data_IF_807937894115
#
_entry.id   IF_807937894115
#
_cell.length_a   1.000
_cell.length_b   1.000
_cell.length_c   1.000
_cell.angle_alpha   90.00
_cell.angle_beta   90.00
_cell.angle_gamma   90.00
#
_symmetry.space_group_name_H-M   'P 1'
#
loop_
_entity.id
_entity.type
_entity.pdbx_description
1 polymer ?
#
# COMPACT_ATOMS: atom_id res chain seq x y z
N UNK A 1 -1.32 87.26 2.66
CA UNK A 1 -2.64 86.82 3.59
C UNK A 1 -3.41 86.24 2.81
N UNK A 2 -4.26 84.47 3.27
CA UNK A 2 -5.30 84.61 2.76
C UNK A 2 -6.79 85.14 2.83
N UNK A 3 -7.03 85.16 1.80
CA UNK A 3 -8.60 85.85 1.74
C UNK A 3 -9.42 85.31 2.73
N UNK A 4 -10.58 85.56 3.47
CA UNK A 4 -11.20 85.28 4.90
C UNK A 4 -12.11 84.07 3.64
N UNK A 5 -12.61 84.60 2.90
CA UNK A 5 -13.13 83.23 1.75
C UNK A 5 -12.65 81.31 2.35
N UNK A 6 -11.13 81.80 1.79
CA UNK A 6 -10.22 80.92 1.86
C UNK A 6 -10.12 79.84 3.50
N UNK A 7 -10.29 80.80 4.19
CA UNK A 7 -10.45 80.50 5.93
C UNK A 7 -11.96 79.90 5.90
N UNK A 8 -12.85 80.22 5.83
CA UNK A 8 -14.15 79.36 6.11
C UNK A 8 -14.47 77.85 4.79
N UNK A 9 -13.61 78.10 3.65
CA UNK A 9 -13.68 76.51 2.94
C UNK A 9 -12.53 75.93 3.93
N UNK A 10 -11.86 75.98 3.95
CA UNK A 10 -11.06 75.71 5.30
C UNK A 10 -11.68 74.63 6.53
N UNK A 11 -11.96 75.54 6.95
CA UNK A 11 -12.65 75.13 8.68
C UNK A 11 -14.29 74.25 8.41
N UNK A 12 -15.08 74.76 7.15
CA UNK A 12 -15.88 73.77 6.59
C UNK A 12 -15.31 72.25 6.46
N UNK A 13 -14.03 72.23 5.66
CA UNK A 13 -13.25 70.57 4.71
C UNK A 13 -13.41 69.74 6.34
N UNK A 14 -12.59 70.53 7.12
CA UNK A 14 -11.90 70.32 8.47
C UNK A 14 -12.81 69.26 9.41
N UNK A 15 -14.19 70.00 9.70
CA UNK A 15 -15.11 70.15 10.46
C UNK A 15 -15.75 68.56 9.53
N UNK A 16 -16.24 68.68 8.43
CA UNK A 16 -16.66 67.34 7.74
C UNK A 16 -15.85 65.83 7.73
N UNK A 17 -14.82 66.12 7.94
CA UNK A 17 -13.95 64.88 8.19
C UNK A 17 -13.72 64.80 9.42
N UNK A 18 -14.23 65.41 10.60
CA UNK A 18 -14.07 64.99 11.44
C UNK A 18 -15.17 64.36 12.00
N UNK A 19 -16.24 65.02 11.49
CA UNK A 19 -17.74 64.52 11.95
C UNK A 19 -17.55 62.66 10.88
N UNK A 20 -16.54 63.08 9.84
CA UNK A 20 -16.96 61.46 9.20
C UNK A 20 -15.96 60.77 10.13
N UNK A 21 -15.13 60.91 10.85
CA UNK A 21 -14.14 60.04 11.22
C UNK A 21 -14.85 59.27 12.68
N UNK A 22 -15.52 60.27 13.37
CA UNK A 22 -16.50 60.40 14.60
C UNK A 22 -17.38 59.11 14.31
N UNK A 23 -18.46 58.88 13.18
CA UNK A 23 -19.27 58.53 12.62
C UNK A 23 -18.67 56.94 12.59
N UNK A 24 -17.46 57.02 11.62
CA UNK A 24 -16.56 55.93 11.11
C UNK A 24 -16.26 54.86 12.94
N UNK A 25 -15.56 55.58 13.44
CA UNK A 25 -15.50 55.32 15.14
C UNK A 25 -16.42 54.59 15.66
N UNK A 26 -17.67 55.16 15.53
CA UNK A 26 -19.19 55.18 16.68
C UNK A 26 -19.76 53.87 15.38
N UNK A 27 -19.10 53.34 14.47
CA UNK A 27 -19.98 52.60 13.97
C UNK A 27 -19.14 51.12 13.52
N UNK A 28 -18.13 51.15 14.84
CA UNK A 28 -17.33 50.03 14.80
C UNK A 28 -16.94 49.70 15.96
N UNK A 29 -17.55 50.83 17.16
CA UNK A 29 -17.95 49.83 18.68
C UNK A 29 -19.20 49.67 18.92
N UNK A 30 -19.85 49.55 18.02
CA UNK A 30 -21.28 48.19 18.62
C UNK A 30 -20.64 47.30 18.52
N UNK A 31 -21.31 47.05 20.24
CA UNK A 31 -20.66 45.83 20.76
C UNK A 31 -21.54 44.58 20.27
N UNK A 32 -20.73 43.92 19.68
CA UNK A 32 -21.02 42.46 18.80
C UNK A 32 -21.67 41.59 19.95
N UNK A 33 -22.65 41.54 20.06
CA UNK A 33 -23.63 40.24 20.42
C UNK A 33 -22.84 38.86 20.90
N UNK A 34 -21.84 38.35 21.75
CA UNK A 34 -21.59 37.22 21.71
C UNK A 34 -21.88 36.07 21.44
N UNK A 35 -21.67 35.53 20.30
CA UNK A 35 -22.24 34.50 19.60
C UNK A 35 -23.14 33.24 20.49
N UNK A 36 -23.75 33.16 20.40
CA UNK A 36 -24.38 32.07 21.39
C UNK A 36 -23.94 31.07 21.38
N UNK A 37 -23.90 29.91 22.22
CA UNK A 37 -22.88 28.41 22.27
C UNK A 37 -23.18 27.75 20.75
N UNK A 38 -22.51 27.78 20.22
CA UNK A 38 -22.37 26.72 18.68
C UNK A 38 -22.72 25.39 19.03
N UNK A 39 -23.14 24.73 18.77
CA UNK A 39 -23.20 23.40 18.45
C UNK A 39 -22.37 23.06 17.95
N UNK A 40 -21.09 22.61 18.07
CA UNK A 40 -20.33 21.69 17.35
C UNK A 40 -20.74 20.62 17.02
N UNK A 41 -21.96 20.32 16.04
CA UNK A 41 -22.17 18.81 15.28
C UNK A 41 -20.58 18.24 14.83
N UNK A 42 -19.59 17.76 15.31
CA UNK A 42 -18.86 16.55 15.13
C UNK A 42 -19.44 15.74 14.76
N UNK A 43 -19.26 15.74 13.20
CA UNK A 43 -19.65 14.54 12.47
C UNK A 43 -19.13 13.19 12.74
N UNK A 44 -19.92 12.42 12.52
CA UNK A 44 -20.06 11.19 13.50
C UNK A 44 -19.19 10.61 12.03
N UNK A 45 -18.05 10.05 12.93
CA UNK A 45 -17.01 8.98 12.39
C UNK A 45 -17.54 8.17 11.14
N UNK A 46 -17.10 8.41 9.63
CA UNK A 46 -18.02 7.49 8.77
C UNK A 46 -18.40 5.73 9.39
N UNK A 47 -19.41 4.94 9.91
CA UNK A 47 -18.60 4.04 10.03
C UNK A 47 -18.21 2.72 9.07
N UNK A 48 -17.26 2.15 10.05
CA UNK A 48 -16.45 1.23 8.98
C UNK A 48 -17.00 0.78 7.57
N UNK A 49 -16.41 1.32 6.30
CA UNK A 49 -17.64 0.60 5.05
C UNK A 49 -17.04 -0.39 5.12
N UNK A 50 -17.68 -1.69 4.52
CA UNK A 50 -17.99 -2.71 4.43
C UNK A 50 -16.99 -2.98 3.28
N UNK A 51 -16.14 -4.20 3.52
CA UNK A 51 -14.98 -4.57 2.57
C UNK A 51 -15.94 -4.72 1.54
N UNK A 52 -15.10 -4.14 -0.05
CA UNK A 52 -16.00 -4.69 -1.26
C UNK A 52 -16.17 -5.89 -1.51
N UNK A 53 -17.30 -6.54 -2.27
CA UNK A 53 -17.20 -7.83 -1.92
C UNK A 53 -16.18 -8.29 -3.23
N UNK A 54 -15.54 -9.87 -2.60
CA UNK A 54 -14.99 -10.28 -3.26
C UNK A 54 -14.65 -10.78 -4.65
N UNK A 55 -14.08 -10.72 -5.52
CA UNK A 55 -14.46 -11.11 -6.83
C UNK A 55 -14.80 -12.71 -7.34
N UNK A 56 -15.99 -12.69 -8.15
CA UNK A 56 -16.67 -13.97 -8.23
C UNK A 56 -15.66 -14.94 -9.34
N UNK A 57 -14.82 -16.17 -8.40
CA UNK A 57 -13.78 -17.17 -9.04
C UNK A 57 -14.85 -17.94 -10.20
N UNK A 58 -14.45 -18.04 -11.29
CA UNK A 58 -14.87 -19.04 -12.46
C UNK A 58 -13.90 -20.33 -12.03
N UNK A 59 -15.01 -21.20 -12.28
CA UNK A 59 -14.59 -22.76 -11.92
C UNK A 59 -12.79 -23.18 -12.52
N UNK A 60 -12.64 -22.70 -13.96
CA UNK A 60 -11.09 -22.98 -14.44
C UNK A 60 -10.27 -21.35 -13.72
N UNK A 61 -9.83 -21.22 -13.85
CA UNK A 61 -8.43 -20.74 -12.97
C UNK A 61 -7.25 -20.02 -14.27
N UNK A 62 -6.82 -19.06 -14.20
CA UNK A 62 -5.83 -18.78 -14.85
C UNK A 62 -4.91 -17.91 -14.42
N UNK A 63 -4.03 -18.41 -13.42
CA UNK A 63 -2.90 -17.89 -12.43
C UNK A 63 -1.73 -17.32 -12.86
N UNK A 64 -1.21 -16.27 -12.87
CA UNK A 64 0.36 -15.44 -12.27
C UNK A 64 0.34 -15.69 -10.91
N UNK A 65 1.98 -15.91 -11.23
CA UNK A 65 2.49 -16.25 -9.91
C UNK A 65 4.14 -14.81 -10.35
N UNK A 66 3.89 -14.02 -10.18
CA UNK A 66 4.70 -12.37 -10.25
C UNK A 66 4.82 -13.01 -9.14
N UNK A 67 6.50 -12.14 -9.16
CA UNK A 67 7.23 -11.96 -8.28
C UNK A 67 8.96 -11.78 -8.47
N UNK A 68 9.30 -11.66 -7.42
CA UNK A 68 11.62 -11.57 -7.26
C UNK A 68 11.49 -13.55 -7.25
N UNK A 69 12.61 -13.52 -6.21
CA UNK A 69 13.78 -14.47 -6.31
C UNK A 69 12.64 -15.36 -4.48
N UNK A 70 11.93 -14.80 -4.29
CA UNK A 70 11.06 -15.05 -3.08
C UNK A 70 9.81 -15.85 -4.03
N UNK A 71 9.37 -15.69 -5.01
CA UNK A 71 8.14 -16.25 -6.27
C UNK A 71 8.85 -17.08 -6.15
N UNK A 72 9.98 -17.04 -7.06
CA UNK A 72 10.40 -18.20 -7.32
C UNK A 72 10.79 -19.69 -7.03
N UNK A 73 10.73 -18.95 -5.19
CA UNK A 73 10.83 -20.16 -4.69
C UNK A 73 9.36 -21.20 -3.94
N UNK A 74 8.39 -20.60 -4.45
CA UNK A 74 7.59 -20.66 -4.06
C UNK A 74 6.31 -20.98 -5.09
N UNK A 75 6.62 -20.77 -6.36
CA UNK A 75 6.12 -20.71 -7.00
C UNK A 75 6.02 -22.47 -7.59
N UNK A 76 7.06 -22.88 -7.72
CA UNK A 76 7.18 -24.35 -8.84
C UNK A 76 6.55 -25.03 -7.60
N UNK A 77 6.25 -25.03 -6.03
CA UNK A 77 5.40 -25.88 -5.53
C UNK A 77 4.09 -26.28 -5.52
N UNK A 78 3.59 -24.93 -5.73
CA UNK A 78 2.65 -24.00 -5.74
C UNK A 78 1.74 -25.18 -7.19
N UNK A 79 2.71 -24.39 -8.37
CA UNK A 79 2.43 -24.61 -10.14
C UNK A 79 1.98 -26.76 -9.72
N UNK A 80 2.93 -27.06 -8.81
CA UNK A 80 3.05 -29.00 -9.16
C UNK A 80 1.68 -29.60 -7.86
N UNK A 81 1.47 -28.53 -7.00
CA UNK A 81 -0.01 -29.11 -6.34
C UNK A 81 -1.13 -28.83 -7.28
N UNK A 82 -1.30 -27.65 -7.64
CA UNK A 82 -2.58 -26.71 -8.69
C UNK A 82 -3.07 -28.13 -9.67
N UNK A 83 -1.45 -28.31 -10.07
CA UNK A 83 -1.44 -29.08 -11.69
C UNK A 83 -2.47 -30.14 -10.90
N UNK A 84 -1.67 -30.99 -10.19
CA UNK A 84 -2.54 -32.56 -10.03
C UNK A 84 -3.78 -32.71 -9.22
N UNK A 85 -4.15 -31.11 -8.82
CA UNK A 85 -5.46 -30.81 -8.14
C UNK A 85 -6.72 -30.81 -9.02
N UNK A 86 -6.03 -29.54 -9.88
CA UNK A 86 -6.52 -29.01 -11.34
C UNK A 86 -5.96 -28.92 -12.51
N UNK A 87 -6.04 -30.08 -12.97
CA UNK A 87 -5.36 -30.02 -14.44
C UNK A 87 -5.34 -28.90 -15.52
N UNK A 88 -7.12 -28.62 -15.54
CA UNK A 88 -7.29 -27.82 -16.46
C UNK A 88 -7.63 -26.03 -16.40
N UNK A 89 -6.40 -25.71 -15.25
CA UNK A 89 -6.03 -24.65 -14.68
C UNK A 89 -4.61 -24.46 -15.23
N UNK A 90 -4.64 -22.73 -16.02
CA UNK A 90 -3.76 -22.72 -17.00
C UNK A 90 -2.68 -21.84 -15.62
N UNK A 91 -1.26 -21.91 -15.98
CA UNK A 91 -0.76 -21.38 -14.23
C UNK A 91 0.62 -20.97 -15.03
N UNK A 92 0.81 -19.33 -14.80
CA UNK A 92 2.15 -19.00 -14.82
C UNK A 92 2.72 -18.53 -14.59
N UNK A 93 4.26 -18.78 -14.67
CA UNK A 93 5.50 -18.47 -13.22
C UNK A 93 6.13 -17.28 -14.11
N UNK A 94 5.60 -15.69 -14.19
CA UNK A 94 6.55 -14.63 -14.50
C UNK A 94 7.87 -14.33 -13.36
N UNK A 95 8.36 -15.23 -12.52
CA UNK A 95 9.35 -14.79 -11.83
C UNK A 95 10.52 -14.49 -12.04
N UNK A 96 11.30 -13.62 -11.42
CA UNK A 96 12.20 -13.06 -12.21
C UNK A 96 13.30 -12.58 -10.78
N UNK A 97 14.33 -13.14 -10.75
CA UNK A 97 15.28 -12.82 -9.33
C UNK A 97 15.40 -11.27 -9.56
N UNK A 98 16.34 -10.47 -8.30
CA UNK A 98 16.62 -9.29 -8.43
C UNK A 98 15.48 -8.24 -9.01
N UNK A 99 14.47 -8.39 -8.99
CA UNK A 99 13.74 -7.50 -9.34
C UNK A 99 13.12 -7.00 -8.38
N UNK A 100 12.07 -5.56 -8.56
CA UNK A 100 11.80 -5.24 -8.04
C UNK A 100 10.66 -4.31 -8.09
N UNK A 101 9.39 -3.37 -7.24
CA UNK A 101 8.87 -1.94 -7.64
C UNK A 101 9.90 -1.15 -7.83
N UNK A 102 10.97 -1.10 -7.20
CA UNK A 102 12.13 0.69 -7.33
C UNK A 102 12.63 0.60 -8.43
N UNK A 103 12.74 -0.63 -8.83
CA UNK A 103 13.93 -1.06 -10.40
C UNK A 103 13.06 -0.77 -11.47
N UNK A 104 12.64 -0.24 -12.12
CA UNK A 104 11.51 -0.24 -13.05
C UNK A 104 12.61 -0.56 -14.80
N UNK A 105 13.64 0.32 -14.40
CA UNK A 105 14.56 0.14 -15.42
C UNK A 105 15.05 -1.31 -16.06
N UNK A 106 14.81 -2.46 -15.16
CA UNK A 106 15.38 -3.69 -15.07
C UNK A 106 13.73 -4.74 -15.62
N UNK A 107 13.01 -4.31 -14.55
CA UNK A 107 11.64 -4.54 -15.21
C UNK A 107 10.94 -3.91 -14.35
N UNK A 108 9.54 -3.66 -15.31
CA UNK A 108 8.45 -2.57 -14.10
C UNK A 108 7.30 -3.48 -14.34
N UNK A 109 7.34 -4.30 -12.65
CA UNK A 109 6.43 -4.91 -12.64
C UNK A 109 4.47 -4.43 -12.40
N UNK A 110 4.92 -3.05 -12.52
CA UNK A 110 3.63 -2.55 -13.09
C UNK A 110 2.86 -2.83 -14.48
N UNK A 111 3.84 -2.65 -14.71
CA UNK A 111 3.28 -2.80 -16.75
C UNK A 111 3.43 -4.54 -16.95
N UNK A 112 3.83 -5.17 -16.51
CA UNK A 112 4.31 -6.54 -17.02
C UNK A 112 3.06 -7.27 -16.43
N UNK A 113 2.79 -7.39 -15.01
CA UNK A 113 1.21 -7.61 -14.63
C UNK A 113 0.32 -7.41 -15.17
N UNK A 114 -0.14 -6.24 -15.77
CA UNK A 114 -1.42 -5.17 -16.50
C UNK A 114 -1.18 -6.32 -18.09
N UNK A 115 -0.10 -6.22 -18.43
CA UNK A 115 0.06 -6.83 -19.68
C UNK A 115 -0.15 -8.37 -19.60
N UNK A 116 0.40 -8.89 -18.80
CA UNK A 116 0.06 -10.29 -18.30
C UNK A 116 -1.51 -11.11 -18.21
N UNK A 117 -2.21 -9.65 -17.33
CA UNK A 117 -3.74 -9.95 -17.09
C UNK A 117 -4.61 -10.03 -18.35
N UNK A 118 -4.33 -8.94 -19.34
CA UNK A 118 -4.93 -8.90 -20.49
C UNK A 118 -4.28 -10.03 -21.54
N UNK A 119 -3.20 -9.61 -21.73
CA UNK A 119 -2.71 -11.26 -23.08
C UNK A 119 -3.27 -12.26 -22.64
N UNK A 120 -3.05 -13.08 -21.52
CA UNK A 120 -3.65 -14.29 -20.80
C UNK A 120 -5.05 -14.75 -20.41
N UNK A 121 -5.49 -13.57 -20.23
CA UNK A 121 -7.21 -13.42 -19.22
C UNK A 121 -7.09 -14.04 -18.18
N UNK A 122 -6.42 -13.79 -17.39
CA UNK A 122 -5.65 -14.02 -15.90
C UNK A 122 -7.19 -13.88 -14.96
N UNK A 123 -7.51 -14.96 -14.07
CA UNK A 123 -7.99 -14.64 -13.22
C UNK A 123 -7.72 -14.37 -11.73
N UNK A 124 -6.61 -14.57 -11.31
CA UNK A 124 -6.02 -14.44 -10.16
C UNK A 124 -4.44 -14.17 -10.19
N UNK A 125 -3.75 -13.54 -9.62
CA UNK A 125 -2.88 -12.75 -9.59
C UNK A 125 -1.91 -13.18 -8.18
N UNK A 126 -1.11 -13.87 -7.64
CA UNK A 126 -0.36 -13.99 -6.45
C UNK A 126 0.69 -13.50 -7.09
N UNK A 127 0.97 -12.26 -6.19
CA UNK A 127 2.71 -11.42 -6.00
C UNK A 127 3.36 -11.84 -4.73
N UNK A 128 4.85 -11.68 -4.83
CA UNK A 128 6.07 -11.98 -3.83
C UNK A 128 6.91 -10.90 -4.23
N UNK A 129 7.01 -9.91 -4.03
CA UNK A 129 7.96 -8.76 -4.35
C UNK A 129 8.20 -8.32 -3.14
N UNK A 130 9.49 -7.54 -2.71
CA UNK A 130 10.14 -6.82 -1.98
C UNK A 130 11.32 -6.82 -1.37
N UNK A 131 12.40 -7.61 -1.17
CA UNK A 131 13.61 -7.93 -0.65
C UNK A 131 14.74 -7.34 -1.64
N UNK A 132 14.01 -6.75 -2.88
CA UNK A 132 15.31 -5.88 -3.70
C UNK A 132 14.62 -4.80 -3.71
N UNK A 133 14.10 -4.12 -3.30
CA UNK A 133 12.97 -2.46 -2.87
C UNK A 133 13.71 -1.86 -2.00
N UNK A 134 14.30 -1.94 -0.63
CA UNK A 134 14.58 -0.67 -0.29
C UNK A 134 15.95 0.14 -0.54
N UNK A 135 15.87 0.06 -1.60
CA UNK A 135 16.73 1.26 -2.17
C UNK A 135 15.89 2.50 -2.97
N UNK A 136 17.22 3.87 -3.07
CA UNK A 136 16.25 4.90 -3.28
C UNK A 136 15.65 4.64 -4.53
N UNK A 137 14.74 5.51 -5.14
CA UNK A 137 13.98 5.33 -6.08
C UNK A 137 14.61 6.60 -6.92
N UNK A 138 14.81 6.16 -8.46
CA UNK A 138 15.28 7.67 -9.32
C UNK A 138 14.54 7.51 -10.61
N UNK A 139 13.58 8.58 -10.16
CA UNK A 139 12.46 8.85 -11.42
C UNK A 139 12.19 10.67 -11.43
N UNK A 140 11.78 10.69 -13.08
CA UNK A 140 11.80 12.03 -13.32
C UNK A 140 13.06 12.88 -13.14
N UNK A 141 14.49 12.61 -13.10
CA UNK A 141 15.73 13.09 -12.60
C UNK A 141 15.72 13.23 -11.04
N UNK A 142 14.74 12.60 -10.06
CA UNK A 142 15.28 12.82 -8.81
C UNK A 142 14.92 11.67 -8.53
N UNK A 143 16.24 12.10 -7.21
CA UNK A 143 16.25 10.75 -5.84
C UNK A 143 15.29 11.10 -4.98
N UNK A 144 14.66 9.93 -4.59
CA UNK A 144 13.71 9.37 -3.94
C UNK A 144 14.26 8.60 -2.73
N UNK A 145 14.59 9.04 -1.70
CA UNK A 145 15.34 8.49 -0.47
C UNK A 145 14.83 7.39 0.17
N UNK A 146 15.13 6.16 0.34
CA UNK A 146 14.85 5.37 1.16
C UNK A 146 15.60 5.18 2.55
N UNK A 147 14.98 5.47 3.08
CA UNK A 147 13.60 4.98 3.91
C UNK A 147 13.12 6.41 4.07
N UNK A 148 11.69 6.94 3.10
CA UNK A 148 11.37 8.67 3.37
C UNK A 148 9.82 8.39 2.85
N UNK A 149 9.13 9.18 3.81
CA UNK A 149 7.84 9.40 3.27
C UNK A 149 7.38 10.00 1.89
N UNK A 150 7.96 10.24 1.23
CA UNK A 150 8.03 10.41 -0.43
C UNK A 150 8.52 8.99 -1.10
N UNK A 151 9.45 8.31 -0.72
CA UNK A 151 9.18 7.34 -0.96
C UNK A 151 8.31 5.82 -0.78
N UNK A 152 7.90 6.53 0.07
CA UNK A 152 6.24 5.58 0.77
C UNK A 152 5.56 5.74 0.08
N UNK A 153 5.59 7.17 -0.72
CA UNK A 153 3.96 7.89 -1.46
C UNK A 153 4.07 6.77 -2.73
N UNK A 154 5.17 6.99 -3.19
CA UNK A 154 5.62 6.47 -4.74
C UNK A 154 5.49 5.32 -4.46
N UNK A 155 6.14 3.98 -3.59
CA UNK A 155 5.82 3.00 -3.57
C UNK A 155 4.70 2.27 -3.52
N UNK A 156 3.86 3.07 -2.35
CA UNK A 156 2.67 2.94 -2.49
C UNK A 156 1.67 2.85 -3.66
N UNK A 157 2.14 4.36 -4.43
CA UNK A 157 1.25 4.14 -6.07
C UNK A 157 1.50 3.13 -6.75
N UNK A 158 2.57 2.65 -6.85
CA UNK A 158 2.60 1.99 -7.68
C UNK A 158 2.12 0.26 -7.28
N UNK A 159 1.81 0.06 -5.85
CA UNK A 159 1.12 -0.88 -5.66
C UNK A 159 -0.63 -1.09 -5.62
N UNK A 160 -1.06 0.74 -5.26
CA UNK A 160 -1.92 0.97 -5.84
C UNK A 160 -2.58 0.77 -7.35
N UNK A 161 -2.12 1.21 -7.92
CA UNK A 161 -1.39 1.40 -9.66
C UNK A 161 -2.11 -0.27 -10.17
N UNK A 162 -1.07 -1.30 -9.00
CA UNK A 162 -1.61 -2.87 -9.50
C UNK A 162 -3.29 -3.08 -9.24
N UNK A 163 -3.29 -3.24 -7.65
CA UNK A 163 -4.48 -3.07 -7.32
C UNK A 163 -6.26 -2.51 -8.06
N UNK A 164 -5.68 -1.36 -8.53
CA UNK A 164 -6.65 -0.71 -9.46
C UNK A 164 -6.86 -1.19 -10.69
N UNK A 165 -6.00 -1.79 -11.65
CA UNK A 165 -6.17 -2.49 -12.68
C UNK A 165 -6.63 -3.87 -12.20
N UNK A 166 -6.24 -4.77 -11.38
CA UNK A 166 -6.73 -6.03 -11.16
C UNK A 166 -8.37 -5.81 -10.82
N UNK A 167 -8.94 -4.83 -9.84
CA UNK A 167 -9.99 -4.16 -9.46
C UNK A 167 -10.91 -4.37 -10.88
N UNK A 168 -10.79 -3.39 -11.24
CA UNK A 168 -11.16 -2.56 -13.09
C UNK A 168 -11.01 -4.21 -13.99
N UNK A 169 -10.38 -4.85 -13.55
CA UNK A 169 -10.16 -6.21 -14.51
C UNK A 169 -11.40 -7.87 -13.66
N UNK A 170 -11.70 -7.41 -12.65
CA UNK A 170 -12.15 -8.63 -11.72
C UNK A 170 -11.35 -9.65 -11.47
N UNK A 171 -9.71 -9.47 -11.15
CA UNK A 171 -9.00 -10.22 -10.78
C UNK A 171 -9.00 -10.11 -9.42
N UNK A 172 -8.67 -11.45 -9.07
CA UNK A 172 -8.59 -11.99 -7.53
C UNK A 172 -6.72 -11.48 -7.13
N UNK A 173 -6.47 -10.64 -6.57
CA UNK A 173 -4.88 -10.41 -6.31
C UNK A 173 -4.81 -11.00 -4.77
N UNK A 174 -3.82 -11.77 -4.67
CA UNK A 174 -2.97 -11.90 -3.29
C UNK A 174 -1.65 -11.06 -3.59
N UNK A 175 -1.66 -10.59 -2.28
CA UNK A 175 -0.37 -10.27 -2.07
C UNK A 175 0.79 -10.97 -0.83
N UNK A 176 1.83 -11.13 -0.93
CA UNK A 176 2.43 -11.91 -0.04
C UNK A 176 3.48 -11.11 0.68
N UNK A 177 3.29 -11.06 1.77
CA UNK A 177 4.63 -10.28 2.87
C UNK A 177 5.57 -10.71 3.28
N UNK A 178 6.63 -9.72 3.84
CA UNK A 178 7.59 -10.13 3.93
C UNK A 178 7.81 -10.64 5.68
N UNK A 179 8.73 -11.56 5.92
CA UNK A 179 9.00 -12.09 7.32
C UNK A 179 10.18 -11.12 7.73
N UNK A 180 10.64 -11.25 8.83
CA UNK A 180 12.06 -10.77 9.31
C UNK A 180 12.81 -11.42 8.67
N UNK A 181 13.88 -10.65 8.48
CA UNK A 181 14.85 -10.87 7.55
C UNK A 181 16.55 -10.44 8.75
N UNK A 182 17.33 -11.22 7.87
CA UNK A 182 18.56 -11.14 8.72
C UNK A 182 19.47 -9.91 8.55
N UNK A 183 19.47 -9.55 7.19
CA UNK A 183 20.39 -8.37 6.66
C UNK A 183 19.28 -6.85 6.59
N UNK A 184 20.31 -6.14 7.57
CA UNK A 184 19.28 -5.07 8.29
C UNK A 184 18.45 -4.02 7.60
N UNK A 185 18.92 -3.70 6.18
CA UNK A 185 18.40 -2.93 5.07
C UNK A 185 17.18 -3.56 4.86
N UNK A 186 16.80 -4.83 4.13
CA UNK A 186 15.90 -5.56 3.75
C UNK A 186 14.87 -6.12 4.94
N UNK A 187 15.43 -5.97 6.07
CA UNK A 187 14.44 -5.99 7.32
C UNK A 187 13.49 -4.74 7.54
N UNK A 188 14.41 -3.14 7.44
CA UNK A 188 13.76 -2.36 7.34
C UNK A 188 12.95 -2.13 6.70
N UNK A 189 13.15 -2.77 5.39
CA UNK A 189 12.49 -2.51 4.06
C UNK A 189 11.35 -3.75 4.14
N UNK A 190 11.26 -4.57 5.10
CA UNK A 190 9.91 -5.10 5.17
C UNK A 190 9.25 -4.94 5.85
N UNK A 191 9.69 -3.84 6.73
CA UNK A 191 8.81 -3.07 7.99
C UNK A 191 8.07 -1.96 7.32
N UNK A 192 8.53 -1.12 6.58
CA UNK A 192 8.23 -0.29 5.74
C UNK A 192 7.32 -0.48 4.80
N UNK A 193 7.59 -1.67 4.15
CA UNK A 193 6.61 -2.57 2.73
C UNK A 193 5.04 -3.32 3.29
N UNK A 194 5.28 -3.96 4.28
CA UNK A 194 4.23 -4.63 5.01
C UNK A 194 2.87 -3.88 5.14
N UNK A 195 3.22 -2.81 5.89
CA UNK A 195 1.63 -1.93 5.66
C UNK A 195 1.32 -1.38 4.67
N UNK A 196 1.95 -0.68 3.76
CA UNK A 196 1.59 -0.76 2.05
C UNK A 196 1.21 -1.56 1.80
N UNK A 197 1.56 -2.84 1.76
CA UNK A 197 0.83 -4.17 1.14
C UNK A 197 -0.26 -4.18 1.56
N UNK A 198 -0.46 -4.25 2.61
CA UNK A 198 -1.42 -4.75 3.92
C UNK A 198 -3.14 -3.72 3.61
N UNK A 199 -2.51 -2.60 3.07
CA UNK A 199 -3.20 -1.81 3.64
C UNK A 199 -4.47 -1.05 2.11
N UNK A 200 -3.14 -1.62 0.77
CA UNK A 200 -3.63 -1.24 -0.17
C UNK A 200 -4.26 -2.74 -0.83
N UNK A 201 -4.13 -3.93 -0.03
CA UNK A 201 -5.35 -5.10 -0.37
C UNK A 201 -6.70 -4.77 0.51
N UNK A 202 -6.11 -4.35 1.52
CA UNK A 202 -7.70 -4.18 2.52
C UNK A 202 -8.27 -2.69 1.64
N UNK A 203 -7.88 -2.10 1.17
CA UNK A 203 -8.67 -0.84 0.60
C UNK A 203 -9.27 -1.60 -0.35
N UNK A 204 -8.32 -2.29 -1.18
CA UNK A 204 -9.81 -2.51 -2.73
C UNK A 204 -9.94 -3.95 -2.18
N UNK A 205 -10.26 -4.82 -1.58
CA UNK A 205 -10.91 -6.17 -1.01
C UNK A 205 -10.01 -7.37 -1.46
N UNK A 206 -8.96 -7.12 -1.48
CA UNK A 206 -7.90 -8.30 -1.92
C UNK A 206 -7.32 -8.91 -0.82
N UNK A 207 -6.54 -9.98 -0.80
CA UNK A 207 -6.37 -10.99 -0.02
C UNK A 207 -4.75 -10.80 0.38
N UNK A 208 -3.92 -10.08 1.60
CA UNK A 208 -2.75 -10.04 2.22
C UNK A 208 -2.13 -11.51 2.99
N UNK A 209 -1.03 -11.99 2.46
CA UNK A 209 -0.77 -13.19 3.49
C UNK A 209 0.20 -12.79 3.99
N UNK A 210 0.15 -12.92 5.55
CA UNK A 210 1.17 -12.30 6.35
C UNK A 210 1.86 -13.74 6.63
N UNK A 211 3.74 -13.11 6.45
CA UNK A 211 4.63 -14.28 6.36
C UNK A 211 4.97 -14.62 8.16
N UNK A 212 4.45 -13.13 8.71
CA UNK A 212 4.85 -13.74 10.01
C UNK A 212 4.89 -14.76 11.19
N UNK A 213 3.67 -15.25 11.18
CA UNK A 213 3.41 -16.00 12.05
C UNK A 213 4.12 -18.00 11.49
N UNK A 214 4.15 -17.39 10.08
CA UNK A 214 4.79 -18.98 9.28
C UNK A 214 6.41 -18.76 9.22
N UNK A 215 7.06 -17.88 9.39
CA UNK A 215 8.27 -17.65 9.26
C UNK A 215 9.20 -17.27 10.76
N UNK A 216 8.65 -15.42 10.66
CA UNK A 216 8.58 -14.83 12.04
C UNK A 216 8.57 -13.66 11.77
N UNK A 217 7.66 -12.87 12.82
CA UNK A 217 7.68 -11.80 12.88
C UNK A 217 8.64 -10.38 12.83
N UNK A 218 8.28 -9.32 12.82
CA UNK A 218 9.01 -8.61 11.89
C UNK A 218 9.90 -7.51 13.30
N UNK A 219 8.33 -7.70 14.09
CA UNK A 219 9.05 -7.07 15.98
C UNK A 219 9.75 -7.71 16.63
N UNK A 220 10.56 -9.06 15.92
CA UNK A 220 11.52 -10.10 16.93
C UNK A 220 12.33 -10.40 15.96
N UNK A 221 13.51 -10.99 17.33
CA UNK A 221 14.51 -11.03 16.48
C UNK A 221 14.90 -12.25 15.36
N UNK A 222 15.62 -11.79 14.13
CA UNK A 222 15.27 -12.85 13.23
C UNK A 222 15.96 -14.14 13.54
N UNK A 223 15.23 -15.08 13.41
CA UNK A 223 15.36 -16.63 13.43
C UNK A 223 15.47 -17.68 12.36
N UNK A 224 16.15 -18.01 12.16
CA UNK A 224 16.48 -19.22 11.61
C UNK A 224 15.85 -20.58 11.83
N UNK A 225 15.12 -21.15 12.80
CA UNK A 225 14.40 -22.05 13.13
C UNK A 225 13.77 -21.59 13.80
N UNK A 226 12.26 -22.70 13.62
CA UNK A 226 10.96 -22.53 14.64
C UNK A 226 11.12 -24.07 15.24
N UNK A 227 10.20 -24.19 16.36
CA UNK A 227 9.80 -25.20 17.10
C UNK A 227 8.56 -25.63 16.70
N UNK A 228 7.80 -26.56 16.02
CA UNK A 228 7.16 -27.35 15.82
C UNK A 228 5.57 -27.18 17.00
N UNK A 229 4.64 -27.62 16.85
CA UNK A 229 3.81 -28.25 18.15
C UNK A 229 4.44 -29.58 18.86
N UNK A 230 4.71 -30.18 18.16
CA UNK A 230 5.34 -31.52 18.81
C UNK A 230 7.21 -31.06 18.97
N UNK A 231 7.61 -30.44 19.41
CA UNK A 231 8.89 -29.66 19.71
C UNK A 231 9.92 -29.99 19.13
N UNK A 232 10.21 -30.16 17.61
CA UNK A 232 10.89 -30.59 16.49
C UNK A 232 11.47 -29.25 16.44
N UNK A 233 12.62 -28.72 16.01
CA UNK A 233 13.16 -27.64 15.81
C UNK A 233 13.20 -27.80 13.87
N UNK A 234 12.57 -26.92 13.39
CA UNK A 234 12.45 -26.53 11.60
C UNK A 234 13.37 -25.67 11.47
N UNK A 235 13.71 -25.87 9.94
CA UNK A 235 14.69 -25.29 9.76
C UNK A 235 13.40 -23.88 8.51
N UNK A 236 13.56 -23.27 9.03
CA UNK A 236 12.75 -21.89 8.08
C UNK A 236 13.16 -21.48 6.54
N UNK A 237 14.79 -20.95 7.33
CA UNK A 237 15.58 -20.03 6.25
C UNK A 237 17.11 -20.62 5.70
N UNK A 238 16.99 -20.05 4.73
CA UNK A 238 18.51 -20.28 3.21
C UNK A 238 19.51 -20.03 4.80
N UNK A 239 21.32 -19.74 4.38
CA UNK A 239 21.95 -19.58 4.97
C UNK A 239 22.12 -17.69 4.88
N UNK A 240 21.51 -17.06 3.91
CA UNK A 240 21.93 -16.12 3.15
C UNK A 240 20.92 -15.02 4.38
N UNK A 241 19.45 -15.72 4.83
CA UNK A 241 18.89 -15.33 6.03
C UNK A 241 17.99 -13.58 4.90
N UNK A 242 17.67 -14.67 4.04
CA UNK A 242 16.71 -13.43 3.01
C UNK A 242 15.57 -14.59 2.28
N UNK A 243 16.87 -15.75 1.90
CA UNK A 243 15.69 -16.73 1.03
C UNK A 243 15.29 -17.58 2.55
N UNK A 244 14.59 -18.47 2.04
CA UNK A 244 14.12 -20.05 2.93
C UNK A 244 14.60 -21.52 2.38
N UNK A 245 14.11 -22.11 3.40
CA UNK A 245 14.66 -23.19 3.12
C UNK A 245 13.50 -24.35 2.41
N UNK A 246 13.54 -25.34 2.30
CA UNK A 246 12.72 -26.25 1.57
C UNK A 246 11.17 -26.24 2.65
N UNK A 247 11.37 -26.30 3.83
CA UNK A 247 10.28 -26.34 4.82
C UNK A 247 9.92 -24.66 5.09
N UNK A 248 10.28 -23.64 5.00
CA UNK A 248 9.75 -22.44 4.77
C UNK A 248 9.31 -22.31 3.45
N UNK A 249 9.28 -22.37 2.09
CA UNK A 249 9.21 -22.64 1.04
C UNK A 249 7.47 -23.25 1.09
N UNK A 250 7.87 -24.33 1.70
CA UNK A 250 6.00 -25.31 1.72
C UNK A 250 5.26 -24.56 2.34
N UNK A 251 5.75 -23.67 4.02
CA UNK A 251 4.50 -23.39 4.74
C UNK A 251 4.25 -22.12 3.98
N UNK A 252 4.79 -21.05 2.99
CA UNK A 252 4.35 -20.36 2.47
C UNK A 252 3.81 -20.14 1.22
N UNK A 253 4.14 -21.26 0.64
CA UNK A 253 3.38 -22.00 -0.62
C UNK A 253 1.60 -22.20 -0.11
N UNK A 254 1.63 -23.14 0.57
CA UNK A 254 0.59 -23.60 1.66
C UNK A 254 -0.24 -22.51 1.86
N UNK A 255 -0.09 -21.34 2.64
CA UNK A 255 -0.87 -20.29 2.70
C UNK A 255 -1.45 -19.50 1.88
N UNK A 256 -0.49 -19.43 1.01
CA UNK A 256 -1.15 -19.22 -1.28
C UNK A 256 -2.04 -19.95 -1.73
N UNK A 257 -1.48 -21.00 -1.39
CA UNK A 257 -2.92 -22.40 -2.31
C UNK A 257 -3.93 -22.23 -1.16
N UNK A 258 -4.00 -21.80 0.06
CA UNK A 258 -5.39 -21.45 0.75
C UNK A 258 -6.14 -20.80 0.02
N UNK A 259 -5.82 -19.34 -0.13
CA UNK A 259 -6.46 -18.57 -0.54
C UNK A 259 -6.38 -18.50 -1.73
N UNK A 260 -6.31 -19.40 -3.06
CA UNK A 260 -6.39 -19.23 -4.13
C UNK A 260 -7.37 -20.61 -4.72
N UNK A 261 -7.39 -21.17 -3.57
CA UNK A 261 -8.28 -22.33 -3.18
C UNK A 261 -9.82 -22.19 -2.82
N UNK A 262 -10.33 -22.21 -3.45
CA UNK A 262 -11.90 -21.54 -2.29
C UNK A 262 -12.27 -22.68 -1.49
N UNK A 263 -12.51 -22.00 -0.15
CA UNK A 263 -12.46 -22.53 1.05
C UNK A 263 -14.17 -23.68 0.80
N UNK A 264 -14.29 -24.95 0.53
CA UNK A 264 -15.61 -25.32 0.06
C UNK A 264 -16.25 -25.53 1.33
N UNK A 265 -16.59 -24.66 2.26
CA UNK A 265 -16.88 -24.08 3.57
C UNK A 265 -18.40 -23.58 2.93
N UNK A 266 -19.57 -24.90 2.72
CA UNK A 266 -20.62 -24.63 2.61
C UNK A 266 -21.42 -25.04 3.95
#
# INVERSE_FOLDING_TARGET
>A
MPSPKKKYLMLSLATALLLSLVAYFLLRTAPSTPPGPQVVVIPSKPAPATPPPKPVRPSVQRILFAGDSMMQGIAPIMIRKLKASHPDWVLRNESLESTGLTVKRRLDWVQKIKTEIVEHNLTTVAVFLGPNDPWDIYEKKQVIRFPSPEWEAVYSARVSEICEFAKAKNIHLIWVGLPTMKEKRVHSGATVQNPIFRDNMKRYGFDFISTEALIGHLDQPYVRYMTDETGKKINLRADDGIHFSPQGLQRIAAAVLKAIEPSNDN
#
